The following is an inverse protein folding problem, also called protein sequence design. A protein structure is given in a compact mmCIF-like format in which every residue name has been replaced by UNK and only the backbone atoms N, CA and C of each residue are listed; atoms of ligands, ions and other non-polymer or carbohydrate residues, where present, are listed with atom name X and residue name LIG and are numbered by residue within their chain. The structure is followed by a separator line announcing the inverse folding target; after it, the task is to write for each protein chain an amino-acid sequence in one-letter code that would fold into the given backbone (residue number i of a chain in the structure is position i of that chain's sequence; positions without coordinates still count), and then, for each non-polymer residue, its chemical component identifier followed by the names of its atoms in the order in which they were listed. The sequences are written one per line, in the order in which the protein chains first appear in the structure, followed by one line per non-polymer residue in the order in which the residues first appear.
data_IF_005086648529
#
_entry.id   IF_005086648529
#
_cell.length_a   1.000
_cell.length_b   1.000
_cell.length_c   1.000
_cell.angle_alpha   90.00
_cell.angle_beta   90.00
_cell.angle_gamma   90.00
#
_symmetry.space_group_name_H-M   'P 1'
#
loop_
_entity.id
_entity.type
_entity.pdbx_description
1 polymer ?
#
# COMPACT_ATOMS: atom_id res chain seq x y z
N UNK A 1 -23.15 -2.33 -9.10
CA UNK A 1 -22.00 -3.18 -8.92
C UNK A 1 -21.64 -3.93 -7.76
N UNK A 2 -21.16 -5.40 -8.10
CA UNK A 2 -20.90 -6.08 -7.01
C UNK A 2 -19.53 -5.90 -6.58
N UNK A 3 -19.22 -5.78 -5.65
CA UNK A 3 -17.96 -5.63 -4.73
C UNK A 3 -17.32 -7.05 -4.97
N UNK A 4 -16.06 -7.23 -5.52
CA UNK A 4 -15.08 -8.45 -6.07
C UNK A 4 -14.85 -8.97 -4.53
N UNK A 5 -14.43 -8.02 -3.88
CA UNK A 5 -14.48 -8.57 -2.42
C UNK A 5 -15.45 -9.39 -1.74
N UNK A 6 -16.59 -8.93 -1.71
CA UNK A 6 -17.65 -9.74 -1.43
C UNK A 6 -18.06 -10.89 -1.81
N UNK A 7 -17.50 -11.31 -3.13
CA UNK A 7 -17.45 -12.30 -3.82
C UNK A 7 -16.57 -13.47 -2.94
N UNK A 8 -15.28 -13.29 -3.04
CA UNK A 8 -13.93 -13.66 -2.37
C UNK A 8 -14.74 -14.59 -1.02
N UNK A 9 -14.91 -13.46 -0.30
CA UNK A 9 -15.99 -13.98 1.34
C UNK A 9 -16.97 -14.78 1.46
N UNK A 10 -17.87 -14.63 -0.07
CA UNK A 10 -18.90 -15.84 0.07
C UNK A 10 -18.39 -16.98 -0.34
N UNK A 11 -17.66 -16.89 -1.16
CA UNK A 11 -17.24 -18.09 -1.71
C UNK A 11 -16.10 -18.66 -0.72
N UNK A 12 -15.15 -17.99 0.23
CA UNK A 12 -14.47 -18.73 1.57
C UNK A 12 -15.91 -19.15 2.43
N UNK A 13 -16.75 -18.49 2.86
CA UNK A 13 -17.72 -18.73 3.72
C UNK A 13 -18.52 -19.51 3.40
N UNK A 14 -19.01 -20.13 2.06
CA UNK A 14 -19.56 -21.37 1.45
C UNK A 14 -18.85 -22.71 1.44
N UNK A 15 -17.32 -22.11 1.23
CA UNK A 15 -16.29 -23.19 0.73
C UNK A 15 -15.60 -23.80 2.34
N UNK A 16 -16.40 -24.23 3.56
CA UNK A 16 -15.99 -24.77 4.57
C UNK A 16 -14.86 -25.73 4.15
N UNK A 17 -13.84 -25.53 3.67
CA UNK A 17 -12.70 -26.49 3.33
C UNK A 17 -11.92 -26.07 5.00
N UNK A 18 -11.50 -27.77 5.27
CA UNK A 18 -10.77 -27.93 5.91
C UNK A 18 -9.21 -27.46 5.82
N UNK A 19 -8.89 -27.21 4.88
CA UNK A 19 -7.56 -27.14 4.07
C UNK A 19 -7.66 -26.13 3.47
N UNK A 20 -8.67 -24.99 3.13
CA UNK A 20 -8.31 -24.07 2.66
C UNK A 20 -8.39 -23.90 0.77
N UNK A 21 -8.39 -22.90 0.59
CA UNK A 21 -8.26 -22.43 -0.96
C UNK A 21 -7.09 -21.37 -1.61
N UNK A 22 -6.29 -22.21 -2.21
CA UNK A 22 -5.58 -21.37 -3.06
C UNK A 22 -6.21 -19.85 -3.88
N UNK A 23 -5.10 -19.01 -3.35
CA UNK A 23 -5.47 -17.46 -4.87
C UNK A 23 -5.65 -17.94 -6.20
N UNK A 24 -5.05 -19.18 -6.78
CA UNK A 24 -6.00 -19.59 -8.19
C UNK A 24 -7.01 -20.53 -7.98
N UNK A 25 -7.23 -21.42 -6.90
CA UNK A 25 -8.61 -21.85 -7.21
C UNK A 25 -9.78 -20.32 -6.95
N UNK A 26 -9.23 -20.27 -6.16
CA UNK A 26 -10.41 -19.06 -5.39
C UNK A 26 -10.61 -17.87 -6.80
N UNK A 27 -9.77 -17.69 -7.88
CA UNK A 27 -9.92 -16.86 -9.07
C UNK A 27 -10.56 -17.34 -10.14
N UNK A 28 -10.52 -19.20 -9.95
CA UNK A 28 -11.00 -19.88 -11.19
C UNK A 28 -12.44 -20.10 -10.62
N UNK A 29 -12.91 -20.51 -9.26
CA UNK A 29 -13.84 -20.70 -8.58
C UNK A 29 -15.16 -19.08 -8.92
N UNK A 30 -14.36 -18.27 -8.70
CA UNK A 30 -15.25 -16.84 -8.91
C UNK A 30 -15.41 -16.97 -10.70
N UNK A 31 -14.46 -16.81 -11.43
CA UNK A 31 -14.80 -16.79 -12.80
C UNK A 31 -15.45 -17.84 -13.36
N UNK A 32 -15.96 -19.11 -12.44
CA UNK A 32 -16.91 -20.31 -13.00
C UNK A 32 -18.18 -19.88 -12.68
N UNK A 33 -18.07 -19.39 -11.18
CA UNK A 33 -19.67 -18.66 -10.93
C UNK A 33 -20.28 -17.61 -11.22
N UNK A 34 -19.36 -16.63 -11.51
CA UNK A 34 -20.25 -15.69 -12.59
C UNK A 34 -19.63 -15.21 -13.41
N UNK A 35 -19.07 -16.36 -14.26
CA UNK A 35 -19.00 -15.51 -15.90
C UNK A 35 -17.94 -14.38 -15.75
N UNK A 36 -17.05 -14.19 -14.92
CA UNK A 36 -16.30 -12.94 -15.15
C UNK A 36 -14.67 -13.74 -15.79
N UNK A 37 -14.54 -12.38 -16.45
CA UNK A 37 -12.89 -13.16 -17.17
C UNK A 37 -11.80 -12.87 -15.95
N UNK A 38 -11.43 -14.04 -16.14
CA UNK A 38 -10.15 -14.51 -15.19
C UNK A 38 -8.65 -13.66 -15.88
N UNK A 39 -8.72 -12.30 -15.47
CA UNK A 39 -7.89 -11.27 -15.95
C UNK A 39 -7.07 -10.98 -14.85
N UNK A 40 -5.73 -10.29 -15.06
CA UNK A 40 -5.05 -9.53 -14.03
C UNK A 40 -5.90 -8.76 -13.11
N UNK A 41 -6.54 -8.08 -13.72
CA UNK A 41 -7.46 -6.78 -13.14
C UNK A 41 -8.65 -7.95 -11.93
N UNK A 42 -8.62 -8.74 -12.16
CA UNK A 42 -9.75 -9.66 -11.60
C UNK A 42 -8.72 -10.22 -9.92
N UNK A 43 -7.15 -10.62 -10.50
CA UNK A 43 -6.29 -11.48 -9.68
C UNK A 43 -5.80 -10.39 -8.82
N UNK A 44 -5.94 -8.94 -9.23
CA UNK A 44 -5.07 -8.08 -8.19
C UNK A 44 -6.28 -7.68 -6.91
N UNK A 45 -7.53 -7.56 -7.65
CA UNK A 45 -8.93 -7.28 -7.03
C UNK A 45 -8.87 -8.17 -5.49
N UNK A 46 -8.88 -10.33 -5.96
CA UNK A 46 -8.74 -10.88 -5.28
C UNK A 46 -7.60 -10.77 -4.09
N UNK A 47 -6.34 -10.60 -4.83
CA UNK A 47 -5.28 -10.05 -3.83
C UNK A 47 -5.41 -9.33 -2.61
N UNK A 48 -5.95 -7.89 -3.05
CA UNK A 48 -6.07 -7.12 -2.10
C UNK A 48 -7.24 -7.60 -1.30
N UNK A 49 -8.57 -8.28 -1.84
CA UNK A 49 -9.58 -8.35 -0.99
C UNK A 49 -8.98 -9.91 0.23
N UNK A 50 -7.90 -10.73 -0.60
CA UNK A 50 -7.58 -11.50 0.73
C UNK A 50 -6.61 -10.75 1.67
N UNK A 51 -5.98 -9.80 1.43
CA UNK A 51 -4.69 -9.07 2.26
C UNK A 51 -5.57 -8.19 3.24
N UNK A 52 -6.94 -7.49 3.02
CA UNK A 52 -7.64 -6.59 3.44
C UNK A 52 -8.86 -8.08 4.19
N UNK A 53 -8.60 -8.66 3.91
CA UNK A 53 -9.45 -9.77 4.85
C UNK A 53 -8.57 -10.57 5.49
N UNK A 54 -7.36 -10.71 5.98
CA UNK A 54 -6.37 -10.89 6.93
C UNK A 54 -6.13 -9.75 7.75
N UNK A 55 -6.06 -8.45 7.27
CA UNK A 55 -5.99 -7.43 7.66
C UNK A 55 -7.36 -7.01 9.10
N UNK A 56 -8.11 -7.58 8.62
CA UNK A 56 -9.25 -7.49 9.21
C UNK A 56 -9.74 -8.48 9.95
N UNK A 57 -9.02 -9.90 10.58
CA UNK A 57 -8.61 -11.16 10.97
C UNK A 57 -10.28 -11.64 10.69
N UNK A 58 -10.80 -11.92 9.20
CA UNK A 58 -12.00 -12.66 8.83
C UNK A 58 -11.50 -13.46 7.47
N UNK A 59 -10.05 -13.80 7.55
CA UNK A 59 -9.28 -14.64 6.94
C UNK A 59 -8.27 -14.65 7.37
N UNK A 60 -7.93 -16.45 7.47
CA UNK A 60 -6.66 -16.77 7.81
C UNK A 60 -6.06 -17.24 7.11
N UNK A 61 -4.69 -16.70 6.59
CA UNK A 61 -3.78 -17.46 5.80
C UNK A 61 -2.89 -18.59 6.10
N UNK A 62 -3.01 -19.96 5.94
CA UNK A 62 -2.06 -21.02 6.05
C UNK A 62 -0.77 -21.35 5.35
N UNK A 63 -0.02 -21.11 5.21
CA UNK A 63 0.97 -21.40 4.08
C UNK A 63 0.60 -20.57 2.69
N UNK A 64 -0.04 -21.52 1.61
CA UNK A 64 -0.02 -20.30 0.35
C UNK A 64 -2.32 -20.90 0.39
N UNK A 65 -2.65 -21.17 1.29
CA UNK A 65 -4.07 -21.22 1.31
C UNK A 65 -5.01 -20.29 2.05
N UNK A 66 -6.10 -19.98 2.20
CA UNK A 66 -6.85 -18.72 2.34
C UNK A 66 -8.05 -19.97 3.26
N UNK A 67 -8.37 -19.51 4.56
CA UNK A 67 -9.73 -20.02 5.31
C UNK A 67 -10.77 -18.61 5.76
N UNK A 68 -11.81 -18.90 5.69
CA UNK A 68 -12.63 -18.34 6.22
C UNK A 68 -12.25 -18.41 8.03
N UNK A 69 -12.51 -17.35 9.07
CA UNK A 69 -12.57 -18.22 10.03
C UNK A 69 -13.66 -17.53 11.10
N UNK A 70 -14.26 -18.46 11.24
CA UNK A 70 -16.02 -18.71 11.82
C UNK A 70 -15.77 -18.14 13.12
N UNK A 71 -14.68 -18.38 14.11
CA UNK A 71 -14.36 -18.39 15.61
C UNK A 71 -13.73 -17.27 15.79
N UNK A 72 -14.30 -16.28 15.81
CA UNK A 72 -14.25 -15.01 16.52
C UNK A 72 -13.90 -14.63 17.93
N UNK A 73 -13.10 -15.81 18.26
CA UNK A 73 -12.56 -15.51 19.79
C UNK A 73 -11.08 -15.80 20.32
N UNK A 74 -11.42 -14.62 20.44
CA UNK A 74 -10.17 -14.92 21.63
C UNK A 74 -9.11 -15.12 21.57
N UNK A 75 -7.87 -15.12 22.17
CA UNK A 75 -6.82 -15.91 22.09
C UNK A 75 -5.67 -16.30 21.47
N UNK A 76 -5.40 -15.04 20.36
CA UNK A 76 -3.94 -15.42 19.34
C UNK A 76 -3.69 -13.90 19.44
N UNK A 77 -3.20 -13.80 20.92
CA UNK A 77 -2.29 -12.80 21.16
C UNK A 77 -0.88 -13.30 20.90
N UNK A 78 -0.46 -14.19 20.33
CA UNK A 78 1.11 -14.62 20.18
C UNK A 78 1.45 -14.00 18.85
N UNK A 79 1.07 -13.26 17.89
CA UNK A 79 1.77 -13.08 16.51
C UNK A 79 0.73 -11.69 15.81
N UNK A 80 0.10 -11.11 16.88
CA UNK A 80 -0.42 -9.26 16.32
C UNK A 80 0.97 -8.64 16.53
N UNK A 81 1.71 -8.79 15.34
CA UNK A 81 2.77 -7.90 14.54
C UNK A 81 1.48 -6.35 14.47
N UNK A 82 1.55 -5.84 15.41
CA UNK A 82 1.66 -4.08 15.45
C UNK A 82 0.03 -3.37 14.51
N UNK A 83 -0.91 -3.31 14.55
CA UNK A 83 -1.46 -2.17 13.69
C UNK A 83 -0.87 -1.10 13.77
N UNK A 84 0.51 -0.96 13.18
CA UNK A 84 0.57 0.72 12.47
C UNK A 84 0.26 1.02 11.16
N UNK A 85 -1.25 1.34 11.61
CA UNK A 85 -1.58 2.48 10.21
C UNK A 85 -0.44 3.18 10.04
N UNK A 86 1.31 3.02 9.77
CA UNK A 86 1.76 4.09 9.20
C UNK A 86 1.82 4.06 7.87
N UNK A 87 1.64 4.85 7.35
CA UNK A 87 1.72 5.44 5.58
C UNK A 87 2.85 5.88 5.83
N UNK A 88 3.53 4.98 5.53
CA UNK A 88 5.25 4.71 5.52
C UNK A 88 5.61 4.95 4.35
N UNK A 89 5.69 6.19 3.80
CA UNK A 89 6.14 6.60 2.06
C UNK A 89 7.47 6.01 2.26
N UNK A 90 7.65 4.98 1.84
CA UNK A 90 9.02 4.42 1.07
C UNK A 90 9.25 5.29 0.22
N UNK A 91 10.09 6.44 0.49
CA UNK A 91 11.31 6.94 -0.17
C UNK A 91 12.17 6.32 -0.90
N UNK A 92 12.16 5.67 -1.96
CA UNK A 92 13.12 4.84 -2.43
C UNK A 92 14.10 5.48 -2.87
N UNK A 93 15.01 5.31 -1.75
CA UNK A 93 16.27 5.56 -1.79
C UNK A 93 17.02 5.09 -3.15
N UNK A 94 17.08 5.54 -4.48
CA UNK A 94 17.67 5.69 -5.63
C UNK A 94 19.28 5.52 -5.10
N UNK A 95 20.20 4.95 -5.52
CA UNK A 95 21.83 4.78 -5.37
C UNK A 95 22.38 5.38 -4.38
N UNK A 96 22.97 3.65 -3.85
CA UNK A 96 24.12 3.27 -3.50
C UNK A 96 24.89 2.76 -4.36
N UNK A 97 25.91 3.06 -5.26
CA UNK A 97 26.42 2.93 -6.29
C UNK A 97 27.60 2.16 -5.31
N UNK A 98 27.78 0.62 -4.68
CA UNK A 98 28.88 0.25 -4.16
C UNK A 98 30.27 -0.06 -5.18
N UNK A 99 30.73 0.55 -5.36
CA UNK A 99 31.76 0.23 -5.92
C UNK A 99 32.53 -0.78 -5.50
N UNK A 100 32.75 -1.85 -7.12
CA UNK A 100 33.30 -2.85 -7.15
C UNK A 100 34.89 -2.47 -6.95
N UNK A 101 35.83 -2.98 -6.62
CA UNK A 101 36.84 -3.29 -5.92
C UNK A 101 37.92 -3.99 -7.20
N UNK A 102 37.92 -3.75 -8.26
CA UNK A 102 39.22 -4.31 -9.30
C UNK A 102 40.61 -3.77 -8.91
N UNK A 103 41.44 -4.51 -9.20
CA UNK A 103 42.48 -4.01 -8.95
C UNK A 103 43.21 -3.64 -9.96
N UNK A 104 43.40 -2.08 -10.03
CA UNK A 104 44.90 -1.40 -10.08
C UNK A 104 45.59 -1.61 -11.74
N UNK A 105 46.50 -1.06 -12.34
CA UNK A 105 46.16 -0.11 -13.42
C UNK A 105 47.22 -0.37 -14.38
N UNK A 106 47.15 -0.14 -15.77
CA UNK A 106 48.27 0.51 -16.67
C UNK A 106 46.96 1.07 -18.24
N UNK A 107 47.41 2.21 -18.76
CA UNK A 107 46.60 2.83 -20.12
C UNK A 107 46.88 4.27 -19.73
N UNK A 108 48.31 4.81 -19.41
CA UNK A 108 48.02 6.23 -20.22
C UNK A 108 47.07 6.64 -21.15
N UNK A 109 46.00 7.68 -21.02
CA UNK A 109 45.93 8.43 -21.72
C UNK A 109 46.04 10.09 -21.36
N UNK A 110 46.76 10.57 -21.95
CA UNK A 110 46.66 12.35 -22.53
C UNK A 110 46.08 12.78 -21.91
N UNK A 111 46.61 14.04 -20.97
CA UNK A 111 45.99 14.93 -20.94
C UNK A 111 45.39 16.02 -21.82
N UNK A 112 43.92 16.28 -22.31
CA UNK A 112 43.13 16.96 -22.49
C UNK A 112 42.49 17.87 -21.44
N UNK A 113 42.79 19.29 -21.81
CA UNK A 113 42.84 20.53 -20.99
C UNK A 113 40.81 20.86 -21.87
N UNK A 114 39.85 19.98 -21.22
CA UNK A 114 38.91 20.80 -21.15
C UNK A 114 38.18 21.98 -20.45
N UNK A 115 38.13 22.91 -21.29
CA UNK A 115 37.21 24.48 -20.43
C UNK A 115 36.29 24.36 -19.34
N UNK A 116 36.78 25.09 -18.27
CA UNK A 116 36.34 25.30 -17.35
C UNK A 116 34.81 26.20 -17.12
N UNK A 117 34.32 24.96 -17.18
CA UNK A 117 32.58 26.05 -17.32
C UNK A 117 32.43 26.94 -15.91
N UNK A 118 32.47 27.66 -16.13
CA UNK A 118 32.26 29.07 -15.10
C UNK A 118 30.24 28.40 -14.62
N UNK A 119 30.73 28.14 -13.34
CA UNK A 119 29.77 27.48 -12.76
C UNK A 119 28.50 28.79 -12.33
N UNK A 120 27.54 29.59 -13.34
CA UNK A 120 26.90 30.50 -12.95
C UNK A 120 25.83 29.89 -11.59
N UNK A 121 25.93 31.20 -10.27
CA UNK A 121 25.66 31.12 -9.56
C UNK A 121 24.26 30.74 -9.94
N UNK A 122 23.48 30.00 -9.19
CA UNK A 122 22.34 29.76 -9.27
C UNK A 122 20.82 30.75 -8.36
N UNK A 123 20.08 31.86 -8.99
CA UNK A 123 19.26 32.74 -8.73
C UNK A 123 18.56 31.97 -6.94
N UNK A 124 19.01 32.60 -6.11
CA UNK A 124 17.85 32.65 -5.05
C UNK A 124 16.73 32.69 -4.42
N UNK A 125 15.90 31.55 -4.73
CA UNK A 125 14.68 31.89 -4.73
C UNK A 125 14.40 32.01 -3.42
N UNK A 126 13.52 33.21 -2.58
CA UNK A 126 13.29 33.68 -1.41
C UNK A 126 12.52 32.87 -0.75
N UNK A 127 12.62 32.45 0.43
CA UNK A 127 12.32 31.35 1.48
C UNK A 127 10.44 31.78 1.66
N UNK A 128 9.66 30.97 1.73
CA UNK A 128 8.39 31.14 1.67
C UNK A 128 8.61 30.89 3.38
N UNK A 129 7.54 31.93 3.66
CA UNK A 129 7.02 32.40 5.02
C UNK A 129 6.05 30.84 5.84
N UNK A 130 6.90 30.44 6.89
CA UNK A 130 6.23 29.01 7.51
C UNK A 130 5.21 29.47 7.73
N UNK A 131 4.29 28.41 6.96
CA UNK A 131 2.82 28.20 6.90
C UNK A 131 2.68 27.13 8.28
N UNK A 132 1.90 28.50 9.29
CA UNK A 132 1.96 27.65 10.35
C UNK A 132 0.03 27.27 10.65
N UNK A 133 -0.34 26.60 11.01
CA UNK A 133 -1.80 26.28 10.53
C UNK A 133 -2.16 27.24 12.24
N UNK A 134 -3.04 28.45 11.82
CA UNK A 134 -3.59 29.32 13.17
C UNK A 134 -4.90 28.63 13.83
N UNK A 135 -4.76 28.38 15.15
CA UNK A 135 -6.12 28.12 15.36
C UNK A 135 -6.90 28.84 15.67
N UNK A 136 -8.23 27.94 14.60
CA UNK A 136 -9.46 28.78 14.81
C UNK A 136 -10.02 29.19 16.21
N UNK A 137 -10.26 30.18 16.83
CA UNK A 137 -10.77 30.62 17.85
C UNK A 137 -12.54 30.70 17.75
N UNK A 138 -12.82 29.36 17.71
CA UNK A 138 -14.80 29.23 18.08
C UNK A 138 -15.19 30.22 18.92
N UNK A 139 -14.82 31.23 19.41
CA UNK A 139 -15.65 31.85 20.30
C UNK A 139 -15.64 33.29 19.69
N UNK A 140 -14.76 33.76 18.77
CA UNK A 140 -14.75 34.93 17.63
C UNK A 140 -15.94 34.71 16.75
N UNK A 141 -15.81 33.63 16.54
CA UNK A 141 -16.96 33.14 14.91
C UNK A 141 -18.08 33.02 15.17
N UNK A 142 -19.33 34.07 14.74
CA UNK A 142 -20.78 34.29 14.81
C UNK A 142 -21.55 32.85 14.39
N UNK A 143 -22.44 32.42 15.15
CA UNK A 143 -22.77 30.92 14.93
C UNK A 143 -24.16 31.58 14.45
N UNK A 144 -24.56 31.09 13.14
CA UNK A 144 -25.38 31.36 12.01
C UNK A 144 -26.31 30.68 12.53
N UNK A 145 -27.58 31.49 13.05
CA UNK A 145 -28.86 31.00 13.40
C UNK A 145 -29.76 30.41 12.33
N UNK A 146 -30.15 29.12 12.67
CA UNK A 146 -31.25 28.15 11.73
C UNK A 146 -32.47 29.01 11.68
N UNK A 147 -33.40 29.77 10.76
CA UNK A 147 -34.99 29.93 10.16
C UNK A 147 -35.21 29.12 10.41
N UNK A 148 -35.97 28.28 11.41
CA UNK A 148 -37.20 27.31 10.87
C UNK A 148 -38.32 28.36 10.29
N UNK A 149 -38.79 27.96 9.01
CA UNK A 149 -40.17 27.79 8.34
C UNK A 149 -41.33 27.30 8.78
N UNK A 150 -42.21 27.44 9.46
CA UNK A 150 -43.41 27.74 9.73
C UNK A 150 -44.35 26.75 8.82
#
# INVERSE_FOLDING_TARGET
MVRRSALVYELLKTDRSIDGLSKKEILLQISQIHNIFAGKVLEKEISVALKRGIDFGIIKKHFNKYRYQTEFFINDDSKNQTLKWTRSTRKRKRGRTRTSKRRRPLANKKRQTRKRKVTEPKPRLPTLPPWTPEKRDLRKETIPRVVKHH
#
